data_IF_537761612728
#
_entry.id   IF_537761612728
#
_cell.length_a   1.000
_cell.length_b   1.000
_cell.length_c   1.000
_cell.angle_alpha   90.00
_cell.angle_beta   90.00
_cell.angle_gamma   90.00
#
_symmetry.space_group_name_H-M   'P 1'
#
loop_
_entity.id
_entity.type
_entity.pdbx_description
1 polymer ?
#
# COMPACT_ATOMS: atom_id res chain seq x y z
N UNK A 1 -2.73 22.33 -11.50
CA UNK A 1 -2.66 21.53 -12.39
C UNK A 1 -1.59 20.38 -12.44
N UNK A 2 -1.36 19.62 -12.72
CA UNK A 2 -0.32 18.75 -13.04
C UNK A 2 0.39 19.26 -14.11
N UNK A 3 1.83 19.79 -14.67
CA UNK A 3 2.47 20.40 -15.75
C UNK A 3 2.41 18.99 -16.66
N UNK A 4 2.18 19.30 -17.71
CA UNK A 4 3.06 18.03 -18.81
C UNK A 4 4.18 17.50 -18.73
N UNK A 5 5.01 19.11 -18.74
CA UNK A 5 6.44 18.44 -18.72
C UNK A 5 7.07 17.67 -17.61
N UNK A 6 6.34 18.37 -16.99
CA UNK A 6 6.92 17.40 -15.30
C UNK A 6 6.23 15.81 -15.67
N UNK A 7 5.21 15.53 -16.21
CA UNK A 7 5.09 14.37 -16.22
C UNK A 7 6.00 13.65 -17.12
N UNK A 8 6.00 14.00 -18.16
CA UNK A 8 7.37 13.28 -19.08
C UNK A 8 9.02 13.84 -18.33
N UNK A 9 9.10 14.30 -17.73
CA UNK A 9 10.41 14.28 -17.25
C UNK A 9 10.19 12.91 -15.83
N UNK A 10 9.37 12.80 -15.48
CA UNK A 10 9.27 11.66 -14.93
C UNK A 10 9.48 10.39 -15.37
N UNK A 11 8.81 10.57 -16.42
CA UNK A 11 8.63 9.15 -17.49
C UNK A 11 9.77 8.81 -17.96
N UNK A 12 10.79 10.03 -18.03
CA UNK A 12 11.80 9.99 -18.50
C UNK A 12 13.08 8.84 -17.61
N UNK A 13 12.73 10.02 -16.37
CA UNK A 13 13.31 9.20 -14.85
C UNK A 13 13.34 8.01 -14.89
N UNK A 14 12.23 7.90 -14.57
CA UNK A 14 11.77 6.40 -14.33
C UNK A 14 12.28 4.92 -15.38
N UNK A 15 11.77 5.78 -16.70
CA UNK A 15 12.73 4.82 -18.09
C UNK A 15 14.52 4.45 -17.41
N UNK A 16 15.08 5.76 -17.37
CA UNK A 16 16.65 5.83 -17.47
C UNK A 16 17.13 5.31 -16.05
N UNK A 17 16.08 5.20 -15.02
CA UNK A 17 16.64 4.40 -13.88
C UNK A 17 16.65 3.27 -13.79
N UNK A 18 18.02 2.08 -13.09
CA UNK A 18 18.68 1.01 -12.99
C UNK A 18 18.10 0.60 -12.01
N UNK A 19 17.83 1.25 -10.96
CA UNK A 19 16.79 1.12 -9.83
C UNK A 19 15.87 1.79 -9.04
N UNK A 20 14.63 1.45 -8.79
CA UNK A 20 13.56 2.20 -8.27
C UNK A 20 12.99 1.80 -7.01
N UNK A 21 12.84 2.45 -6.10
CA UNK A 21 12.25 2.04 -4.54
C UNK A 21 11.07 2.96 -4.60
N UNK A 22 9.92 1.81 -4.25
CA UNK A 22 8.16 2.34 -4.19
C UNK A 22 8.12 2.47 -3.27
N UNK A 23 7.90 3.56 -2.68
CA UNK A 23 7.60 4.03 -0.99
C UNK A 23 6.33 4.12 -1.24
N UNK A 24 5.07 3.09 -0.19
CA UNK A 24 3.80 3.18 0.11
C UNK A 24 2.85 3.18 0.60
N UNK A 25 1.85 4.06 1.26
CA UNK A 25 0.98 3.20 2.38
C UNK A 25 -0.21 2.74 2.18
N UNK A 26 -1.19 2.52 2.81
CA UNK A 26 -2.03 1.87 2.94
C UNK A 26 -3.40 2.55 1.68
N UNK A 27 -2.96 3.85 1.20
CA UNK A 27 -3.78 4.30 0.47
C UNK A 27 -3.48 3.67 -1.05
N UNK A 28 -2.68 3.38 -1.52
CA UNK A 28 -2.72 2.63 -2.41
C UNK A 28 -3.19 1.14 -2.83
N UNK A 29 -4.05 0.81 -1.31
CA UNK A 29 -4.88 -0.55 -1.61
C UNK A 29 -6.29 -0.09 -1.25
N UNK A 30 -6.93 1.35 -1.42
CA UNK A 30 -7.84 1.80 -1.43
C UNK A 30 -9.02 1.52 -2.48
N UNK A 31 -8.23 1.42 -3.67
CA UNK A 31 -9.03 1.04 -4.86
C UNK A 31 -9.15 -0.74 -4.61
N UNK A 32 -8.61 -1.17 -4.35
CA UNK A 32 -9.04 -2.29 -3.89
C UNK A 32 -9.79 -2.69 -3.23
N UNK A 33 -10.66 -1.59 -2.65
CA UNK A 33 -11.57 -2.33 -1.05
C UNK A 33 -11.27 -2.02 0.11
N UNK A 34 -9.42 -1.77 0.06
CA UNK A 34 -9.60 -1.74 1.36
C UNK A 34 -8.99 -0.57 2.07
N UNK A 35 -9.74 0.02 3.23
CA UNK A 35 -9.55 1.44 3.44
C UNK A 35 -7.99 1.32 3.88
N UNK A 36 -7.88 2.65 4.29
CA UNK A 36 -6.62 3.39 4.56
C UNK A 36 -6.39 3.70 5.97
N UNK A 37 -5.71 3.85 6.74
CA UNK A 37 -6.34 3.96 8.46
C UNK A 37 -6.75 5.75 8.45
N UNK A 38 -6.46 6.56 7.98
CA UNK A 38 -6.58 8.15 8.50
C UNK A 38 -7.27 9.04 7.74
N UNK A 39 -7.85 8.50 6.56
CA UNK A 39 -9.16 9.04 5.76
C UNK A 39 -10.45 9.68 6.27
N UNK A 40 -11.12 10.10 6.10
CA UNK A 40 -12.36 10.66 6.34
C UNK A 40 -13.24 9.41 6.73
N UNK A 41 -12.76 8.29 5.83
CA UNK A 41 -13.59 6.86 5.59
C UNK A 41 -13.00 5.75 5.73
N UNK A 42 -11.44 5.74 7.15
CA UNK A 42 -10.49 5.00 6.78
C UNK A 42 -11.18 4.12 8.28
N UNK A 43 -10.20 3.67 8.68
CA UNK A 43 -10.14 2.44 9.75
C UNK A 43 -10.25 3.13 11.11
N UNK A 44 -9.63 4.02 11.44
CA UNK A 44 -9.71 5.23 12.50
C UNK A 44 -11.00 6.86 12.81
N UNK A 45 -11.62 6.31 11.55
CA UNK A 45 -12.72 7.06 11.42
C UNK A 45 -13.94 7.06 12.64
N UNK A 46 -14.01 7.93 13.32
CA UNK A 46 -15.44 7.70 14.57
C UNK A 46 -15.35 6.97 15.58
N UNK A 47 -13.72 6.31 15.82
CA UNK A 47 -13.29 5.44 16.84
C UNK A 47 -12.42 5.98 18.11
N UNK A 48 -12.70 5.96 19.23
CA UNK A 48 -11.91 6.69 20.14
C UNK A 48 -10.72 5.96 20.60
N UNK A 49 -9.61 6.12 20.15
CA UNK A 49 -7.90 6.12 20.41
C UNK A 49 -8.18 5.10 19.90
N UNK A 50 -7.99 5.04 18.25
CA UNK A 50 -8.09 3.83 17.21
C UNK A 50 -6.20 3.67 17.51
N UNK A 51 -5.36 4.05 17.76
CA UNK A 51 -3.90 3.31 17.91
C UNK A 51 -3.98 2.44 18.57
N UNK A 52 -4.82 2.68 19.89
CA UNK A 52 -4.35 1.64 21.19
C UNK A 52 -4.83 0.43 20.68
N UNK A 53 -5.85 0.30 19.76
CA UNK A 53 -6.56 -1.37 19.20
C UNK A 53 -5.17 -1.96 18.64
N UNK A 54 -4.70 -1.21 17.87
CA UNK A 54 -3.01 -1.70 17.03
C UNK A 54 -2.02 -1.44 17.49
N UNK A 55 -2.28 -1.16 18.89
CA UNK A 55 -0.78 -1.74 19.79
C UNK A 55 -0.27 -2.65 20.72
N UNK A 56 0.97 -2.89 20.69
CA UNK A 56 1.52 -3.81 21.19
C UNK A 56 1.05 -4.01 23.24
N UNK A 57 0.75 -2.68 23.63
CA UNK A 57 0.23 -3.18 25.06
C UNK A 57 -1.35 -3.40 24.66
N UNK A 58 -2.48 -2.82 23.53
CA UNK A 58 -3.61 -3.71 23.81
C UNK A 58 -3.39 -4.99 23.20
N UNK A 59 -2.51 -5.58 22.25
CA UNK A 59 -2.00 -7.06 21.99
C UNK A 59 -1.74 -7.93 23.52
N UNK A 60 -1.31 -7.17 24.33
CA UNK A 60 -0.70 -7.56 25.60
C UNK A 60 -1.81 -7.81 26.86
N UNK A 61 -2.37 -6.47 26.52
CA UNK A 61 -3.68 -6.75 27.64
C UNK A 61 -4.98 -6.91 27.48
N UNK A 62 -5.25 -7.13 26.23
CA UNK A 62 -6.46 -7.54 25.78
C UNK A 62 -6.47 -8.06 24.71
N UNK A 63 -6.06 -8.73 24.29
CA UNK A 63 -5.51 -9.84 22.85
C UNK A 63 -7.22 -10.09 22.68
N UNK A 64 -8.09 -10.50 23.07
CA UNK A 64 -9.06 -10.86 22.35
C UNK A 64 -9.78 -9.07 22.01
N UNK A 65 -9.34 -8.16 22.22
CA UNK A 65 -10.19 -6.93 21.81
C UNK A 65 -9.24 -6.71 20.48
N UNK A 66 -7.72 -6.81 20.49
CA UNK A 66 -6.85 -6.74 19.15
C UNK A 66 -7.26 -7.80 18.51
N UNK A 67 -7.43 -8.86 18.25
CA UNK A 67 -8.14 -9.98 17.78
C UNK A 67 -9.33 -9.35 16.90
N UNK A 68 -10.36 -9.08 17.69
CA UNK A 68 -11.85 -8.97 17.45
C UNK A 68 -11.46 -7.46 16.07
N UNK A 69 -10.66 -6.63 16.78
CA UNK A 69 -10.75 -5.68 15.97
C UNK A 69 -9.72 -5.97 14.48
N UNK A 70 -8.33 -6.50 14.83
CA UNK A 70 -8.05 -7.11 13.09
C UNK A 70 -8.91 -7.81 12.41
N UNK A 71 -9.50 -8.99 13.05
CA UNK A 71 -10.69 -9.73 12.15
C UNK A 71 -11.82 -9.22 11.35
N UNK A 72 -12.27 -8.21 12.08
CA UNK A 72 -13.36 -7.62 11.87
C UNK A 72 -13.25 -6.39 10.72
N UNK A 73 -12.01 -5.85 11.28
CA UNK A 73 -11.55 -4.25 9.58
C UNK A 73 -10.29 -4.68 8.93
N UNK A 74 -9.86 -5.34 8.97
CA UNK A 74 -8.02 -5.70 8.85
C UNK A 74 -8.59 -7.01 7.61
N UNK A 75 -9.62 -7.63 7.34
CA UNK A 75 -9.59 -9.41 6.74
C UNK A 75 -10.08 -8.88 5.60
N UNK A 76 -9.51 -9.05 4.34
CA UNK A 76 -9.80 -8.79 3.04
C UNK A 76 -9.55 -9.93 2.15
N UNK A 77 -10.35 -10.93 2.09
CA UNK A 77 -9.64 -12.58 1.38
C UNK A 77 -10.49 -12.02 -0.05
N UNK A 78 -10.73 -11.30 -0.61
CA UNK A 78 -11.30 -11.54 -1.78
C UNK A 78 -11.07 -10.09 -2.63
N UNK A 79 -9.92 -9.48 -1.78
CA UNK A 79 -9.37 -8.40 -2.68
C UNK A 79 -8.00 -8.65 -3.55
N UNK A 80 -7.81 -8.08 -4.41
CA UNK A 80 -7.01 -8.06 -5.53
C UNK A 80 -6.35 -6.97 -6.46
N UNK A 81 -5.12 -7.01 -6.94
CA UNK A 81 -4.27 -5.73 -7.15
C UNK A 81 -4.96 -4.89 -7.82
N UNK A 82 -5.08 -3.79 -7.93
CA UNK A 82 -5.71 -2.78 -8.46
C UNK A 82 -4.54 -2.52 -9.43
N UNK A 83 -4.83 -1.44 -10.55
CA UNK A 83 -3.83 -0.98 -11.72
C UNK A 83 -2.19 -0.41 -10.98
N UNK A 84 -2.14 0.05 -10.24
CA UNK A 84 -1.29 0.67 -9.12
C UNK A 84 -0.26 -0.09 -8.42
N UNK A 85 -0.75 -1.31 -8.13
CA UNK A 85 -0.26 -2.43 -8.11
C UNK A 85 0.38 -3.19 -9.20
N UNK A 86 -0.30 -3.28 -9.83
CA UNK A 86 -0.21 -4.00 -11.25
C UNK A 86 1.36 -3.70 -12.25
N UNK A 87 1.07 -1.96 -12.15
CA UNK A 87 2.07 -0.73 -12.79
C UNK A 87 3.68 -1.29 -11.95
N UNK A 88 3.55 -1.22 -10.42
CA UNK A 88 4.59 -1.36 -9.64
C UNK A 88 5.31 -2.70 -10.29
N UNK A 89 4.65 -3.54 -10.33
CA UNK A 89 4.76 -5.00 -10.31
C UNK A 89 5.30 -5.14 -12.18
N UNK A 90 5.01 -4.27 -13.20
CA UNK A 90 5.13 -4.25 -14.25
C UNK A 90 6.72 -3.53 -14.37
N UNK A 91 7.03 -2.54 -14.04
CA UNK A 91 8.49 -1.54 -13.93
C UNK A 91 8.96 -2.75 -12.90
N UNK A 92 8.82 -3.85 -11.98
CA UNK A 92 9.87 -4.54 -11.14
C UNK A 92 10.45 -5.28 -11.88
N UNK A 93 9.45 -6.14 -12.63
CA UNK A 93 10.16 -6.92 -13.97
C UNK A 93 11.03 -6.32 -15.12
N UNK A 94 10.41 -5.21 -15.62
CA UNK A 94 11.15 -4.45 -16.72
C UNK A 94 12.77 -4.01 -16.07
N UNK A 95 13.09 -3.90 -14.88
CA UNK A 95 14.42 -3.60 -13.97
C UNK A 95 14.87 -4.46 -13.82
N UNK A 96 14.37 -6.17 -13.82
CA UNK A 96 15.04 -6.88 -13.21
C UNK A 96 15.83 -7.99 -14.00
N UNK A 97 14.74 -7.52 -15.40
CA UNK A 97 15.34 -8.50 -16.85
C UNK A 97 16.43 -7.28 -17.15
N UNK A 98 16.89 -5.40 -17.52
CA UNK A 98 17.99 -5.05 -17.36
C UNK A 98 18.83 -5.55 -17.13
N UNK A 99 18.59 -5.74 -15.48
CA UNK A 99 20.12 -6.22 -14.28
C UNK A 99 20.40 -7.48 -14.57
N UNK A 100 20.19 -8.45 -16.03
CA UNK A 100 20.66 -9.70 -15.83
C UNK A 100 20.23 -10.94 -15.13
N UNK A 101 19.58 -10.53 -14.59
CA UNK A 101 18.53 -11.74 -14.00
C UNK A 101 17.54 -12.37 -14.42
N UNK A 102 17.94 -13.18 -15.15
CA UNK A 102 16.52 -14.14 -15.58
C UNK A 102 16.08 -15.70 -14.74
N UNK A 103 15.09 -15.02 -13.74
CA UNK A 103 14.61 -16.61 -13.28
C UNK A 103 14.14 -17.42 -14.26
N UNK A 104 14.33 -18.58 -14.35
CA UNK A 104 13.97 -19.94 -14.77
C UNK A 104 13.34 -20.17 -13.99
#
# INVERSE_FOLDING_TARGET
>A
MIQMEQIDQLRTAVRAANQIVFLTGAGVSVPSGIPDYRSKNGLYAGKHNPEYLLSEACLANEPDVFYQFVTENMYYPDAKPNPIHLKIAEIGEEKKRHSGYTKY
#
